data_IF_534855366617
#
_entry.id   IF_534855366617
#
_cell.length_a   1.000
_cell.length_b   1.000
_cell.length_c   1.000
_cell.angle_alpha   90.00
_cell.angle_beta   90.00
_cell.angle_gamma   90.00
#
_symmetry.space_group_name_H-M   'P 1'
#
loop_
_entity.id
_entity.type
_entity.pdbx_description
1 polymer ?
#
# COMPACT_ATOMS: atom_id res chain seq x y z
N UNK A 1 -17.95 69.55 3.29
CA UNK A 1 -17.16 68.35 3.48
C UNK A 1 -18.00 67.31 3.59
N UNK A 2 -17.44 66.66 3.09
CA UNK A 2 -17.46 64.95 2.62
C UNK A 2 -16.36 64.54 1.75
N UNK A 3 -15.58 63.73 2.36
CA UNK A 3 -14.35 62.88 1.79
C UNK A 3 -15.42 61.68 1.29
N UNK A 4 -15.23 61.50 -0.35
CA UNK A 4 -15.25 59.73 -0.90
C UNK A 4 -13.95 59.64 -0.67
N UNK A 5 -13.58 58.26 0.10
CA UNK A 5 -12.78 58.18 0.09
C UNK A 5 -12.92 56.78 -1.14
N UNK A 6 -12.22 56.34 -2.17
CA UNK A 6 -11.92 55.79 -3.06
C UNK A 6 -10.67 54.85 -2.30
N UNK A 7 -11.59 53.02 -2.29
CA UNK A 7 -11.00 51.85 -1.56
C UNK A 7 -10.82 51.05 -2.98
N UNK A 8 -9.67 50.81 -2.73
CA UNK A 8 -9.20 49.47 -4.19
C UNK A 8 -9.08 48.55 -3.22
N UNK A 9 -9.46 47.21 -3.28
CA UNK A 9 -9.48 45.69 -2.36
C UNK A 9 -9.09 45.31 -3.61
N UNK A 10 -8.24 45.25 -3.68
CA UNK A 10 -7.35 44.10 -4.10
C UNK A 10 -7.17 42.82 -3.41
N UNK A 11 -8.77 42.15 -3.38
CA UNK A 11 -8.49 40.85 -2.62
C UNK A 11 -6.65 39.98 -3.59
N UNK A 12 -5.80 40.19 -2.97
CA UNK A 12 -4.96 39.39 -3.16
C UNK A 12 -5.61 37.88 -2.58
N UNK A 13 -6.28 37.18 -3.66
CA UNK A 13 -6.47 35.71 -3.43
C UNK A 13 -5.09 35.12 -3.32
N UNK A 14 -4.58 34.80 -2.15
CA UNK A 14 -3.14 33.85 -1.84
C UNK A 14 -4.12 32.40 -1.75
N UNK A 15 -4.04 31.74 -2.95
CA UNK A 15 -4.27 30.71 -3.13
C UNK A 15 -3.35 29.79 -2.30
N UNK A 16 -3.70 29.43 -0.91
CA UNK A 16 -3.22 28.66 -0.19
C UNK A 16 -3.46 27.24 -0.93
N UNK A 17 -3.08 26.88 -2.53
CA UNK A 17 -2.61 25.75 -2.21
C UNK A 17 -1.98 25.16 -1.28
N UNK A 18 -2.31 24.06 -0.11
CA UNK A 18 -2.22 23.46 0.57
C UNK A 18 -1.48 22.54 0.18
N UNK A 19 -0.16 22.63 -0.16
CA UNK A 19 0.51 21.06 -1.01
C UNK A 19 0.38 19.92 0.33
N UNK A 20 -0.85 19.12 0.10
CA UNK A 20 -0.77 17.61 0.73
C UNK A 20 0.48 17.17 0.31
N UNK A 21 1.90 17.22 1.17
CA UNK A 21 2.88 16.49 1.33
C UNK A 21 2.47 15.67 2.08
N UNK A 22 2.17 14.57 0.83
CA UNK A 22 1.92 12.96 1.57
C UNK A 22 3.51 12.30 2.30
N UNK A 23 3.25 12.55 3.36
CA UNK A 23 3.98 11.97 4.38
C UNK A 23 4.44 10.77 4.35
N UNK A 24 5.74 9.73 4.39
CA UNK A 24 5.44 7.89 4.64
C UNK A 24 4.45 7.50 5.48
N UNK A 25 3.31 6.43 5.22
CA UNK A 25 3.01 5.38 6.06
C UNK A 25 3.16 3.93 5.78
N UNK A 26 3.92 3.32 7.19
CA UNK A 26 3.89 2.32 7.15
C UNK A 26 2.86 0.94 6.77
N UNK A 27 2.93 -0.50 6.93
CA UNK A 27 2.10 -1.46 6.78
C UNK A 27 1.37 -0.99 7.94
N UNK A 28 1.76 -0.76 9.46
CA UNK A 28 1.00 -1.02 10.50
C UNK A 28 -0.12 0.60 10.52
N UNK A 29 0.68 1.55 9.87
CA UNK A 29 -0.34 2.53 9.89
C UNK A 29 -1.80 2.20 9.29
N UNK A 30 -1.99 1.80 8.13
CA UNK A 30 -3.18 0.86 7.78
C UNK A 30 -4.22 -0.40 8.52
N UNK A 31 -2.96 -0.98 9.57
CA UNK A 31 -3.59 -1.74 10.01
C UNK A 31 -4.04 -1.74 11.83
N UNK A 32 -3.14 -0.43 12.02
CA UNK A 32 -3.98 0.11 13.07
C UNK A 32 -5.48 0.90 12.75
N UNK A 33 -5.55 1.03 11.62
CA UNK A 33 -7.38 1.59 11.19
C UNK A 33 -8.08 0.91 10.99
N UNK A 34 -7.56 -0.12 10.62
CA UNK A 34 -8.38 -1.82 10.18
C UNK A 34 -8.75 -2.34 12.03
N UNK A 35 -7.69 -1.95 13.11
CA UNK A 35 -7.97 -2.44 14.51
C UNK A 35 -8.98 -1.80 15.35
N UNK A 36 -8.66 -0.30 14.74
CA UNK A 36 -9.47 0.69 15.37
C UNK A 36 -11.31 0.27 14.98
N UNK A 37 -11.39 -0.07 13.59
CA UNK A 37 -12.91 0.27 12.68
C UNK A 37 -13.25 -1.00 13.20
N UNK A 38 -12.62 -2.44 13.56
CA UNK A 38 -12.75 -3.46 14.57
C UNK A 38 -13.45 -3.69 15.28
N UNK A 39 -12.76 -3.27 16.36
CA UNK A 39 -12.75 -2.27 18.03
C UNK A 39 -14.48 -1.96 17.75
N UNK A 40 -14.64 -0.80 16.94
CA UNK A 40 -15.93 0.15 16.91
C UNK A 40 -16.62 -0.77 16.69
N UNK A 41 -17.16 -1.30 15.54
CA UNK A 41 -17.87 -2.04 15.06
C UNK A 41 -18.29 -3.24 15.98
N UNK A 42 -17.48 -3.81 16.37
CA UNK A 42 -17.49 -5.24 17.63
C UNK A 42 -18.30 -4.07 18.58
N UNK A 43 -18.03 -3.38 19.39
CA UNK A 43 -18.92 -2.21 20.12
C UNK A 43 -20.29 -2.44 20.15
N UNK A 44 -20.39 -1.79 18.60
CA UNK A 44 -21.48 -1.14 18.12
C UNK A 44 -22.73 -2.41 17.33
N UNK A 45 -21.98 -3.81 17.38
CA UNK A 45 -22.83 -4.20 17.12
C UNK A 45 -23.18 -5.37 18.58
N UNK A 46 -22.78 -4.70 20.11
CA UNK A 46 -23.06 -5.16 21.04
C UNK A 46 -22.29 -6.76 21.04
N UNK A 47 -21.09 -7.06 20.79
CA UNK A 47 -20.42 -8.29 20.80
C UNK A 47 -19.44 -7.95 21.81
N UNK A 48 -18.55 -7.19 21.71
CA UNK A 48 -17.92 -6.68 22.73
C UNK A 48 -18.49 -5.39 23.75
N UNK A 49 -18.10 -4.70 25.08
CA UNK A 49 -18.92 -4.06 25.85
C UNK A 49 -18.15 -2.32 25.75
N UNK A 50 -18.22 -1.96 26.34
CA UNK A 50 -17.48 -0.18 26.78
C UNK A 50 -15.74 -0.86 27.25
N UNK A 51 -15.79 -2.21 28.17
CA UNK A 51 -14.61 -1.95 28.80
C UNK A 51 -13.99 -3.72 27.92
N UNK A 52 -14.42 -3.60 26.59
CA UNK A 52 -13.74 -4.89 26.07
C UNK A 52 -13.92 -6.31 25.89
N UNK A 53 -15.10 -6.24 26.76
CA UNK A 53 -15.35 -7.95 27.61
C UNK A 53 -16.61 -7.93 26.35
N UNK A 54 -16.38 -9.27 26.32
CA UNK A 54 -17.09 -10.05 25.36
C UNK A 54 -18.61 -10.49 26.13
N UNK A 55 -19.71 -9.85 25.21
CA UNK A 55 -21.20 -10.02 26.44
C UNK A 55 -21.70 -11.40 26.06
N UNK A 56 -22.49 -11.58 26.58
CA UNK A 56 -22.85 -12.89 27.08
C UNK A 56 -22.80 -13.78 26.22
N UNK A 57 -24.31 -13.06 25.43
CA UNK A 57 -24.50 -13.43 24.04
C UNK A 57 -24.00 -14.37 23.26
N UNK A 58 -22.26 -13.84 23.07
CA UNK A 58 -21.55 -13.92 22.52
C UNK A 58 -20.32 -15.20 23.02
N UNK A 59 -20.27 -15.10 23.93
CA UNK A 59 -19.31 -16.01 25.00
C UNK A 59 -19.52 -16.97 25.03
N UNK A 60 -18.52 -17.88 24.96
CA UNK A 60 -18.55 -19.46 25.25
C UNK A 60 -18.63 -19.88 26.95
N UNK A 61 -19.43 -20.98 26.90
CA UNK A 61 -18.97 -21.08 28.36
C UNK A 61 -18.32 -21.38 28.63
N UNK A 62 -18.02 -21.04 30.27
CA UNK A 62 -16.28 -20.94 31.06
C UNK A 62 -15.22 -20.68 30.25
N UNK A 63 -15.26 -19.90 29.14
CA UNK A 63 -14.09 -19.42 28.52
C UNK A 63 -14.33 -17.85 28.11
N UNK A 64 -13.00 -17.22 28.04
CA UNK A 64 -12.73 -15.81 27.53
C UNK A 64 -12.64 -15.82 26.17
N UNK A 65 -13.55 -16.54 25.41
CA UNK A 65 -13.44 -16.50 23.93
C UNK A 65 -14.97 -16.71 23.01
N UNK A 66 -15.22 -16.46 21.89
CA UNK A 66 -16.41 -15.78 21.45
C UNK A 66 -16.71 -17.28 20.72
N UNK A 67 -18.19 -17.74 21.41
CA UNK A 67 -18.78 -18.79 20.63
C UNK A 67 -19.35 -18.55 18.73
N UNK A 68 -19.37 -19.65 18.32
CA UNK A 68 -20.12 -19.75 16.87
C UNK A 68 -20.41 -18.38 16.49
N UNK A 69 -21.65 -18.11 16.76
CA UNK A 69 -22.14 -16.96 16.44
C UNK A 69 -21.95 -15.26 16.61
N UNK A 70 -20.68 -15.45 17.78
CA UNK A 70 -20.20 -14.07 18.13
C UNK A 70 -19.14 -14.50 16.72
N UNK A 71 -18.39 -15.89 16.54
CA UNK A 71 -17.00 -15.88 15.69
C UNK A 71 -17.77 -15.49 14.13
N UNK A 72 -18.62 -16.07 13.89
CA UNK A 72 -19.69 -15.56 12.67
C UNK A 72 -20.03 -14.06 12.21
N UNK A 73 -20.36 -13.42 13.37
CA UNK A 73 -20.57 -11.65 13.18
C UNK A 73 -19.11 -11.63 13.15
N UNK A 74 -18.51 -12.40 14.16
CA UNK A 74 -16.87 -10.88 13.53
C UNK A 74 -16.42 -11.23 12.80
N UNK A 75 -16.48 -12.35 11.84
CA UNK A 75 -15.37 -13.09 10.41
C UNK A 75 -16.53 -11.95 9.94
N UNK A 76 -17.90 -11.84 9.80
CA UNK A 76 -18.48 -10.84 8.63
C UNK A 76 -18.11 -9.19 8.84
N UNK A 77 -18.11 -8.90 10.40
CA UNK A 77 -17.59 -7.28 10.24
C UNK A 77 -16.03 -6.96 9.78
N UNK A 78 -15.17 -8.29 10.09
CA UNK A 78 -13.53 -7.98 9.86
C UNK A 78 -13.69 -8.41 7.97
N UNK A 79 -14.22 -9.19 7.39
CA UNK A 79 -14.59 -8.79 5.62
C UNK A 79 -14.95 -7.45 5.28
N UNK A 80 -16.24 -7.18 5.81
CA UNK A 80 -16.68 -5.71 5.30
C UNK A 80 -15.56 -4.83 5.49
N UNK A 81 -15.08 -4.11 6.89
CA UNK A 81 -13.80 -3.26 7.16
C UNK A 81 -13.00 -3.76 6.09
N UNK A 82 -12.35 -4.86 6.15
CA UNK A 82 -10.67 -4.90 5.23
C UNK A 82 -11.06 -4.82 3.69
N UNK A 83 -12.48 -4.98 3.07
CA UNK A 83 -12.97 -5.02 1.75
C UNK A 83 -13.24 -3.31 1.52
N UNK A 84 -13.98 -2.81 2.72
CA UNK A 84 -13.47 -1.35 2.72
C UNK A 84 -12.28 -0.67 2.55
N UNK A 85 -11.42 -1.18 3.20
CA UNK A 85 -9.98 -0.32 3.18
C UNK A 85 -9.40 -0.77 2.17
N UNK A 86 -9.17 -1.75 2.19
CA UNK A 86 -8.18 -2.21 0.64
C UNK A 86 -9.24 -3.00 -0.13
N UNK A 87 -10.00 -2.19 -1.02
CA UNK A 87 -10.72 -1.78 -2.21
C UNK A 87 -9.69 -1.03 -3.34
N UNK A 88 -8.87 -0.41 -2.30
CA UNK A 88 -7.67 0.80 -3.22
C UNK A 88 -6.61 0.37 -3.27
N UNK A 89 -5.21 0.27 -3.25
CA UNK A 89 -4.36 1.05 -3.26
C UNK A 89 -3.98 1.87 -2.66
N UNK A 90 -3.25 2.07 -0.84
CA UNK A 90 -3.14 2.51 -0.53
C UNK A 90 -1.98 3.22 -0.26
N UNK A 91 -1.54 4.27 -0.75
CA UNK A 91 -0.27 5.16 -0.71
C UNK A 91 0.95 4.73 0.56
N UNK A 92 2.03 4.23 0.35
CA UNK A 92 2.99 4.20 1.50
C UNK A 92 4.16 5.37 1.00
N UNK A 93 4.75 5.66 0.14
CA UNK A 93 5.72 6.67 0.08
C UNK A 93 5.65 6.80 -1.32
N UNK A 94 6.15 8.55 -1.87
CA UNK A 94 6.99 8.53 -3.34
C UNK A 94 8.16 9.14 -3.03
N UNK A 95 8.94 8.91 -4.13
CA UNK A 95 10.56 9.69 -4.76
C UNK A 95 10.47 10.01 -5.65
N UNK A 96 10.84 11.35 -5.67
CA UNK A 96 10.84 11.94 -7.38
C UNK A 96 12.54 11.95 -7.67
N UNK A 97 12.38 11.75 -9.10
CA UNK A 97 13.84 11.69 -10.01
C UNK A 97 13.40 12.21 -11.07
N UNK A 98 14.29 13.30 -11.54
CA UNK A 98 14.25 14.28 -12.77
C UNK A 98 12.81 14.42 -12.56
N UNK A 99 11.96 14.46 -14.26
CA UNK A 99 10.56 14.72 -14.65
C UNK A 99 9.50 13.53 -14.03
N UNK A 100 10.32 12.70 -13.02
CA UNK A 100 9.31 11.49 -12.68
C UNK A 100 9.18 11.19 -11.50
N UNK A 101 8.17 10.86 -10.73
CA UNK A 101 7.74 10.76 -9.38
C UNK A 101 7.34 8.95 -9.21
N UNK A 102 7.80 8.00 -8.58
CA UNK A 102 7.87 7.04 -8.25
C UNK A 102 6.99 6.89 -7.25
N UNK A 103 5.98 5.84 -6.98
CA UNK A 103 4.75 5.71 -5.43
C UNK A 103 4.58 4.16 -5.50
N UNK A 104 4.92 3.77 -4.14
CA UNK A 104 4.89 2.81 -3.82
C UNK A 104 3.36 3.04 -2.88
N UNK A 105 2.27 1.86 -3.61
CA UNK A 105 1.30 1.36 -3.10
C UNK A 105 0.96 0.13 -2.03
N UNK A 106 0.28 -0.21 -1.29
CA UNK A 106 0.24 -1.76 -0.55
C UNK A 106 -1.19 -1.72 -0.46
N UNK A 107 -1.71 -2.63 -0.82
CA UNK A 107 -3.15 -3.61 -0.48
C UNK A 107 -2.90 -5.00 0.03
N UNK A 108 -4.18 -5.32 0.84
CA UNK A 108 -4.77 -6.28 0.76
C UNK A 108 -5.63 -7.03 -0.44
N UNK A 109 -5.10 -8.70 -0.48
CA UNK A 109 -5.93 -9.48 -1.38
C UNK A 109 -6.69 -10.56 -0.29
N UNK A 110 -7.71 -10.93 -0.33
CA UNK A 110 -8.60 -12.22 0.75
C UNK A 110 -8.53 -11.50 2.13
N UNK A 111 -7.84 -12.52 3.15
CA UNK A 111 -7.85 -11.97 4.19
C UNK A 111 -6.50 -11.63 4.87
N UNK A 112 -5.57 -11.63 4.37
CA UNK A 112 -4.29 -11.27 4.65
C UNK A 112 -3.16 -11.27 3.79
N UNK A 113 -3.28 -11.75 2.62
CA UNK A 113 -2.38 -11.78 1.57
C UNK A 113 -2.17 -10.52 1.16
N UNK A 114 -0.90 -9.99 1.15
CA UNK A 114 -0.13 -8.78 1.02
C UNK A 114 0.66 -8.28 -0.43
N UNK A 115 -0.03 -7.21 -0.84
CA UNK A 115 0.62 -6.55 -2.06
C UNK A 115 1.30 -5.35 -2.56
N UNK A 116 2.33 -5.03 -2.79
CA UNK A 116 2.56 -3.75 -3.09
C UNK A 116 3.08 -3.45 -4.59
N UNK A 117 2.46 -2.48 -5.01
CA UNK A 117 2.80 -1.72 -6.44
C UNK A 117 3.22 -0.39 -6.75
N UNK A 118 4.76 -0.65 -7.25
CA UNK A 118 5.36 0.46 -7.27
C UNK A 118 4.84 0.71 -9.06
N UNK A 119 4.43 2.22 -9.05
CA UNK A 119 3.44 3.00 -10.05
C UNK A 119 4.80 4.17 -10.20
N UNK A 120 5.01 4.83 -12.12
CA UNK A 120 5.44 5.87 -12.46
C UNK A 120 4.52 6.55 -12.90
N UNK A 121 4.72 7.61 -12.95
CA UNK A 121 4.00 9.25 -13.40
C UNK A 121 5.32 10.33 -13.87
N UNK A 122 4.61 11.28 -14.85
CA UNK A 122 5.20 12.43 -14.95
C UNK A 122 4.96 13.26 -13.26
N UNK A 123 6.10 14.22 -13.06
CA UNK A 123 5.77 15.11 -11.93
C UNK A 123 4.41 15.72 -12.13
N UNK A 124 3.98 16.74 -13.48
CA UNK A 124 3.08 17.12 -13.54
C UNK A 124 1.84 16.50 -13.68
N UNK A 125 1.46 15.14 -14.09
CA UNK A 125 0.68 14.33 -14.25
C UNK A 125 -0.06 13.65 -12.28
N UNK A 126 0.73 13.51 -11.74
CA UNK A 126 0.30 12.87 -10.75
C UNK A 126 -0.19 14.04 -9.82
N UNK A 127 -1.61 13.79 -9.19
CA UNK A 127 -2.27 14.73 -8.70
C UNK A 127 -2.24 14.01 -7.14
N UNK A 128 -0.99 13.40 -6.64
CA UNK A 128 -0.96 13.54 -5.40
C UNK A 128 -2.23 12.55 -4.86
N UNK A 129 -2.57 11.77 -5.20
CA UNK A 129 -3.48 10.54 -4.59
C UNK A 129 -3.05 10.11 -3.57
N UNK A 130 -3.68 9.86 -2.58
CA UNK A 130 -3.49 8.96 -1.46
C UNK A 130 -4.15 7.76 -1.75
N UNK A 131 -4.62 7.10 -2.77
CA UNK A 131 -5.43 5.79 -3.46
C UNK A 131 -5.58 6.06 -4.70
N UNK A 132 -5.22 4.68 -4.92
CA UNK A 132 -5.97 4.30 -6.52
C UNK A 132 -6.07 3.29 -6.57
N UNK A 133 -7.71 2.76 -7.62
CA UNK A 133 -8.02 1.47 -7.63
C UNK A 133 -7.41 0.69 -8.13
N UNK A 134 -7.89 -0.57 -7.80
CA UNK A 134 -6.59 -2.06 -8.29
C UNK A 134 -6.96 -2.19 -9.23
N UNK A 135 -8.30 -1.95 -10.07
CA UNK A 135 -8.54 -2.50 -10.90
C UNK A 135 -8.20 -1.58 -12.55
N UNK A 136 -8.02 -0.24 -12.19
CA UNK A 136 -7.39 0.58 -12.90
C UNK A 136 -6.26 0.19 -13.44
N UNK A 137 -5.40 -0.09 -12.45
CA UNK A 137 -3.62 -0.38 -12.01
C UNK A 137 -3.83 -1.86 -13.11
N UNK A 138 -4.39 -2.63 -12.64
CA UNK A 138 -4.62 -4.29 -13.62
C UNK A 138 -5.15 -3.69 -15.36
N UNK A 139 -5.59 -2.75 -15.66
CA UNK A 139 -6.24 -2.48 -16.84
C UNK A 139 -4.95 -1.84 -17.40
N UNK A 140 -4.20 -1.29 -16.59
CA UNK A 140 -3.05 -0.64 -17.29
C UNK A 140 -1.55 -1.43 -17.47
N UNK A 141 -1.49 -2.65 -16.41
CA UNK A 141 -0.84 -3.48 -16.80
C UNK A 141 -0.88 -4.59 -17.69
N UNK A 142 -2.39 -4.90 -18.44
CA UNK A 142 -2.45 -5.71 -19.61
C UNK A 142 -2.72 -4.87 -20.69
N UNK A 143 -2.08 -4.10 -21.15
CA UNK A 143 -2.10 -3.02 -22.12
C UNK A 143 -1.85 -4.11 -23.50
N UNK A 144 -1.46 -4.82 -23.00
CA UNK A 144 -0.62 -5.82 -24.64
C UNK A 144 -1.35 -7.22 -24.83
N UNK A 145 -2.43 -7.19 -24.61
CA UNK A 145 -3.06 -8.49 -24.90
C UNK A 145 -4.64 -8.38 -25.51
N UNK A 146 -4.94 -7.16 -25.98
CA UNK A 146 -6.15 -7.11 -26.65
C UNK A 146 -6.66 -5.87 -26.97
N UNK A 147 -6.88 -6.25 -28.47
CA UNK A 147 -7.55 -5.00 -29.72
C UNK A 147 -8.86 -3.81 -29.04
N UNK A 148 -8.93 -4.05 -27.64
CA UNK A 148 -9.74 -3.08 -26.90
C UNK A 148 -9.34 -1.65 -26.68
N UNK A 149 -9.88 -0.32 -27.60
CA UNK A 149 -9.63 1.13 -26.82
C UNK A 149 -8.76 0.94 -25.57
N UNK A 150 -7.60 1.22 -25.35
CA UNK A 150 -7.19 1.55 -23.96
C UNK A 150 -7.42 2.52 -23.36
N UNK A 151 -7.54 2.17 -22.11
CA UNK A 151 -7.85 3.64 -20.86
C UNK A 151 -6.21 3.91 -21.21
N UNK A 152 -6.23 5.09 -21.60
CA UNK A 152 -4.84 6.29 -21.37
C UNK A 152 -4.76 6.45 -19.88
N UNK A 153 -4.08 5.19 -19.17
CA UNK A 153 -3.19 5.80 -17.77
C UNK A 153 -2.11 6.37 -18.28
N UNK A 154 -2.73 7.83 -17.64
CA UNK A 154 -1.69 8.41 -17.00
C UNK A 154 -0.32 8.34 -16.07
N UNK A 155 -0.11 7.10 -16.42
CA UNK A 155 0.72 6.34 -15.29
C UNK A 155 1.47 4.91 -15.85
N UNK A 156 2.54 4.62 -15.42
CA UNK A 156 3.53 3.08 -15.68
C UNK A 156 3.16 2.20 -14.48
N UNK A 157 2.90 0.94 -14.29
CA UNK A 157 3.00 -0.17 -13.40
C UNK A 157 4.63 -0.50 -13.40
N UNK A 158 5.64 -0.30 -12.54
CA UNK A 158 6.93 -0.45 -12.88
C UNK A 158 7.18 -2.11 -12.09
N UNK A 159 6.61 -1.99 -10.96
CA UNK A 159 6.85 -3.46 -10.33
C UNK A 159 5.63 -4.41 -9.48
N UNK A 160 5.18 -5.33 -9.18
CA UNK A 160 4.53 -6.00 -8.43
C UNK A 160 4.99 -6.78 -7.37
N UNK A 161 4.77 -6.73 -6.17
CA UNK A 161 5.08 -7.93 -5.68
C UNK A 161 4.02 -7.99 -4.38
N UNK A 162 3.92 -9.65 -3.78
CA UNK A 162 3.29 -10.21 -3.29
C UNK A 162 3.74 -11.63 -2.62
N UNK A 163 3.03 -11.51 -1.01
CA UNK A 163 2.76 -12.22 -0.27
C UNK A 163 2.01 -12.76 0.33
N UNK A 164 1.92 -14.12 -0.09
CA UNK A 164 0.90 -15.37 0.72
C UNK A 164 0.91 -15.77 1.72
N UNK A 165 2.15 -15.91 2.28
CA UNK A 165 3.41 -16.71 3.20
C UNK A 165 3.75 -15.92 4.72
N UNK A 166 4.19 -15.91 5.08
CA UNK A 166 5.17 -15.47 6.43
C UNK A 166 5.65 -13.89 5.84
N UNK A 167 5.23 -12.96 5.84
CA UNK A 167 5.00 -11.52 5.86
C UNK A 167 6.02 -10.95 6.23
N UNK A 168 7.19 -9.83 4.89
CA UNK A 168 7.85 -9.22 5.60
C UNK A 168 7.27 -8.20 5.69
N UNK A 169 6.38 -7.56 6.58
CA UNK A 169 5.64 -6.01 6.38
C UNK A 169 6.83 -4.76 6.96
N UNK A 170 7.72 -5.41 7.45
CA UNK A 170 8.41 -4.11 8.33
C UNK A 170 9.31 -3.44 7.29
N UNK A 171 9.50 -2.47 7.67
CA UNK A 171 10.47 -1.68 6.39
C UNK A 171 10.12 -1.55 5.32
N UNK A 172 8.78 -2.02 5.01
CA UNK A 172 8.84 -1.95 3.29
C UNK A 172 9.17 -0.34 2.95
N UNK A 173 10.24 -0.20 2.00
CA UNK A 173 10.01 1.45 1.19
C UNK A 173 10.73 1.25 -0.04
N UNK A 174 10.64 2.22 -1.21
CA UNK A 174 11.73 2.12 -1.74
C UNK A 174 12.51 3.14 -1.70
N UNK A 175 13.55 3.48 -2.98
CA UNK A 175 14.81 4.22 -2.64
C UNK A 175 15.31 4.76 -3.62
N UNK A 176 16.43 5.56 -3.92
CA UNK A 176 17.53 5.39 -5.14
C UNK A 176 19.02 5.53 -5.04
N UNK A 177 19.58 4.58 -5.42
CA UNK A 177 20.59 4.30 -5.10
C UNK A 177 21.61 4.35 -6.74
N UNK A 178 22.49 5.10 -7.27
CA UNK A 178 23.31 4.86 -8.71
C UNK A 178 21.96 5.39 -10.02
N UNK A 179 21.69 5.68 -9.64
CA UNK A 179 20.37 5.67 -10.71
C UNK A 179 19.17 3.97 -11.05
N UNK A 180 19.56 3.68 -9.51
CA UNK A 180 18.64 2.60 -10.15
C UNK A 180 17.00 2.94 -8.78
N UNK A 181 16.15 2.95 -8.89
CA UNK A 181 15.10 2.58 -8.00
C UNK A 181 15.27 0.68 -7.32
N UNK A 182 15.34 1.11 -5.78
CA UNK A 182 14.94 -0.09 -5.20
C UNK A 182 13.87 -0.27 -4.07
N UNK A 183 13.37 -1.24 -4.00
CA UNK A 183 12.60 -1.64 -3.23
C UNK A 183 13.02 -2.66 -2.14
N UNK A 184 12.42 -2.41 -0.72
CA UNK A 184 12.93 -2.82 0.30
C UNK A 184 12.06 -2.97 1.09
N UNK A 185 12.02 -4.49 1.47
CA UNK A 185 10.89 -5.03 2.90
C UNK A 185 11.58 -6.03 3.50
N UNK A 186 11.78 -5.60 4.90
CA UNK A 186 12.19 -7.04 5.77
C UNK A 186 13.63 -6.69 5.84
N UNK A 187 14.18 -6.25 5.51
CA UNK A 187 15.70 -5.75 5.80
C UNK A 187 16.39 -6.17 4.42
N UNK A 188 15.15 -6.75 3.65
CA UNK A 188 15.69 -7.31 1.59
C UNK A 188 15.36 -6.61 0.80
N UNK A 189 16.34 -6.87 -0.17
CA UNK A 189 15.99 -6.08 -1.08
C UNK A 189 14.73 -7.03 -2.12
N UNK A 190 13.73 -6.53 -2.97
CA UNK A 190 12.99 -7.43 -3.70
C UNK A 190 12.83 -7.05 -5.39
N UNK A 191 12.94 -5.49 -5.54
CA UNK A 191 13.06 -5.39 -6.46
C UNK A 191 14.11 -4.19 -7.04
N UNK A 192 14.32 -4.30 -8.61
CA UNK A 192 15.67 -3.43 -9.10
C UNK A 192 14.97 -3.07 -10.36
N UNK A 193 14.79 -1.69 -10.41
CA UNK A 193 14.48 -0.60 -11.67
C UNK A 193 15.42 -0.23 -12.24
N UNK A 194 16.13 -0.45 -13.42
CA UNK A 194 17.46 0.49 -13.69
C UNK A 194 16.20 1.99 -14.57
N UNK A 195 16.84 3.40 -13.67
CA UNK A 195 16.33 4.95 -13.79
C UNK A 195 16.93 5.37 -15.56
N UNK A 196 17.56 4.69 -16.03
CA UNK A 196 18.29 5.21 -16.94
C UNK A 196 17.69 4.49 -18.28
N UNK A 197 17.82 3.04 -18.09
CA UNK A 197 16.91 1.94 -19.49
C UNK A 197 15.67 2.14 -19.27
N UNK A 198 14.91 2.44 -18.37
CA UNK A 198 13.58 2.00 -17.69
C UNK A 198 12.94 0.64 -18.17
N UNK A 199 14.59 -0.02 -17.67
CA UNK A 199 14.07 -1.45 -17.27
C UNK A 199 13.94 -2.40 -15.89
N UNK A 200 12.84 -2.78 -15.66
CA UNK A 200 12.58 -3.69 -13.98
C UNK A 200 13.94 -5.20 -14.75
N UNK A 201 15.16 -5.28 -13.87
CA UNK A 201 16.28 -5.61 -13.66
C UNK A 201 15.95 -6.99 -12.98
N UNK A 202 15.34 -7.24 -11.88
CA UNK A 202 15.22 -8.07 -10.95
C UNK A 202 13.45 -7.96 -10.12
N UNK A 203 12.80 -8.77 -10.46
CA UNK A 203 11.77 -8.74 -9.38
C UNK A 203 11.02 -10.24 -9.35
N UNK A 204 10.89 -10.84 -8.16
CA UNK A 204 9.90 -11.84 -8.34
C UNK A 204 8.55 -11.57 -7.26
N UNK A 205 7.48 -11.65 -8.34
CA UNK A 205 6.52 -11.00 -7.55
C UNK A 205 5.54 -12.11 -6.29
N UNK A 206 5.97 -12.89 -6.31
CA UNK A 206 5.89 -14.07 -5.30
C UNK A 206 7.19 -14.87 -5.13
N UNK A 207 7.77 -14.33 -3.77
CA UNK A 207 8.97 -15.06 -3.10
C UNK A 207 8.38 -16.31 -2.95
N UNK A 208 7.01 -16.63 -2.21
CA UNK A 208 6.57 -18.13 -0.84
C UNK A 208 6.07 -19.07 -2.61
N UNK A 209 5.33 -18.32 -3.40
CA UNK A 209 4.66 -19.51 -4.65
C UNK A 209 6.20 -19.69 -5.49
N UNK A 210 7.55 -18.74 -5.41
CA UNK A 210 9.05 -19.72 -6.29
C UNK A 210 9.53 -20.51 -5.27
N UNK A 211 9.90 -20.45 -4.24
CA UNK A 211 10.72 -20.50 -3.22
C UNK A 211 10.37 -22.44 -2.47
N UNK A 212 8.99 -22.19 -2.19
CA UNK A 212 8.36 -23.72 -1.84
C UNK A 212 8.89 -23.59 -0.55
N UNK A 213 9.21 -22.56 0.43
CA UNK A 213 9.68 -22.10 1.81
C UNK A 213 8.34 -22.78 2.41
N UNK A 214 9.07 -23.45 3.64
CA UNK A 214 7.86 -23.77 5.02
C UNK A 214 7.96 -22.97 5.87
N UNK A 215 8.32 -22.05 6.00
CA UNK A 215 8.55 -21.27 6.77
C UNK A 215 9.19 -19.48 6.31
N UNK A 216 9.01 -18.13 7.68
CA UNK A 216 9.94 -17.45 7.21
C UNK A 216 11.25 -17.20 7.08
N UNK A 217 12.14 -18.08 7.51
CA UNK A 217 13.33 -18.01 7.71
C UNK A 217 14.22 -18.34 6.41
N UNK A 218 13.51 -19.90 5.87
CA UNK A 218 13.55 -20.57 4.68
C UNK A 218 13.42 -19.36 3.43
N UNK A 219 12.09 -18.39 3.35
CA UNK A 219 11.87 -17.94 2.46
C UNK A 219 13.26 -16.46 1.86
N UNK A 220 12.91 -16.27 3.51
CA UNK A 220 14.17 -15.21 3.71
C UNK A 220 15.65 -15.45 3.42
N UNK A 221 15.96 -16.79 3.68
CA UNK A 221 17.36 -17.08 3.24
C UNK A 221 16.87 -17.07 1.12
N UNK A 222 15.81 -17.78 1.26
CA UNK A 222 16.16 -17.57 -0.54
C UNK A 222 16.33 -16.07 -0.91
N UNK A 223 14.86 -15.14 -0.36
CA UNK A 223 15.36 -14.08 -1.37
C UNK A 223 16.69 -13.32 -1.22
N UNK A 224 17.41 -13.39 -0.15
CA UNK A 224 18.71 -13.25 0.07
C UNK A 224 19.83 -13.54 -0.78
N UNK A 225 19.69 -15.04 -1.44
CA UNK A 225 20.65 -15.22 -2.45
C UNK A 225 19.80 -15.37 -3.53
N UNK A 226 18.79 -15.24 -3.89
CA UNK A 226 17.83 -14.82 -5.37
C UNK A 226 17.37 -13.49 -5.54
N UNK A 227 17.43 -12.59 -4.56
CA UNK A 227 17.47 -10.90 -4.98
C UNK A 227 18.42 -10.43 -4.16
N UNK A 228 18.11 -10.28 -3.19
CA UNK A 228 18.93 -9.19 -2.63
C UNK A 228 20.47 -9.12 -2.76
N UNK A 229 21.04 -10.46 -2.84
CA UNK A 229 22.72 -10.15 -2.84
C UNK A 229 23.22 -9.44 -4.38
N UNK A 230 22.45 -10.17 -5.46
CA UNK A 230 22.15 -9.85 -6.78
C UNK A 230 22.12 -8.34 -6.79
N UNK A 231 20.91 -7.66 -6.40
CA UNK A 231 20.80 -6.37 -6.08
C UNK A 231 21.63 -5.25 -5.88
N UNK A 232 22.51 -6.28 -4.17
CA UNK A 232 23.84 -5.53 -3.98
C UNK A 232 24.85 -5.17 -4.82
N UNK A 233 25.05 -6.52 -5.22
CA UNK A 233 26.40 -6.52 -6.25
C UNK A 233 26.07 -5.49 -7.65
N UNK A 234 24.57 -5.28 -7.68
CA UNK A 234 24.86 -4.28 -9.35
C UNK A 234 24.85 -3.09 -8.78
N UNK A 235 24.10 -2.85 -7.01
CA UNK A 235 24.11 -1.52 -7.19
C UNK A 235 25.52 -0.49 -6.34
N UNK A 236 25.86 -1.69 -5.95
CA UNK A 236 27.48 -1.00 -5.78
C UNK A 236 29.13 -1.52 -6.42
N UNK A 237 28.93 -1.73 -7.57
CA UNK A 237 29.40 -1.95 -8.82
C UNK A 237 29.87 -0.87 -9.94
#
# INVERSE_FOLDING_TARGET
MKQTITIFFLAFLSSNSFSQNLEYRSVDYYFDIVEKLELDELKKEGILDDNLKIADKYKEAGKEALNKSGFDKYADIKVKILRSIFKDYLFQQCIEYKDDVYVLYFSMAGFDDTEWQILKWRKQDWDKSDKIDLRLVEDCKFKFESDKKTTECNFKPIAFNYDEGPKNLNNVKIFIKNDFLIMERGNLYHTLYDLKSEKLILNEESPWTKCQAKNKEEMNKWIKENLHNKIEKLINN
#
